data_IF_305095618185
#
_entry.id   IF_305095618185
#
_cell.length_a   1.000
_cell.length_b   1.000
_cell.length_c   1.000
_cell.angle_alpha   90.00
_cell.angle_beta   90.00
_cell.angle_gamma   90.00
#
_symmetry.space_group_name_H-M   'P 1'
#
loop_
_entity.id
_entity.type
_entity.pdbx_description
1 polymer ?
#
# COMPACT_ATOMS: atom_id res chain seq x y z
N UNK A 1 -1.95 2.12 7.49
CA UNK A 1 -1.61 0.86 6.89
C UNK A 1 -0.61 0.90 5.69
N UNK A 2 0.51 0.51 5.97
CA UNK A 2 1.16 0.56 4.26
C UNK A 2 1.36 -0.79 4.30
N UNK A 3 0.76 -1.41 2.86
CA UNK A 3 1.19 -2.88 2.73
C UNK A 3 1.85 -3.13 1.48
N UNK A 4 2.93 -4.34 1.04
CA UNK A 4 3.40 -4.49 0.23
C UNK A 4 4.18 -6.10 0.10
N UNK A 5 4.64 -6.52 -0.60
CA UNK A 5 5.51 -7.73 -1.48
C UNK A 5 7.00 -7.79 -0.99
N UNK A 6 7.02 -8.65 -0.45
CA UNK A 6 8.74 -9.52 -0.29
C UNK A 6 9.37 -8.34 0.38
N UNK A 7 10.60 -8.31 -0.58
CA UNK A 7 11.89 -7.16 -0.09
C UNK A 7 11.28 -5.74 0.07
N UNK A 8 10.12 -5.14 -0.61
CA UNK A 8 9.64 -3.64 -0.76
C UNK A 8 8.95 -3.55 0.74
N UNK A 9 8.74 -4.48 1.60
CA UNK A 9 8.03 -4.79 3.27
C UNK A 9 9.49 -4.32 3.84
N UNK A 10 10.25 -4.78 3.70
CA UNK A 10 11.56 -4.65 4.58
C UNK A 10 12.07 -3.31 4.52
N UNK A 11 11.75 -2.81 3.22
CA UNK A 11 12.30 -1.40 3.00
C UNK A 11 11.05 -0.34 3.83
N UNK A 12 9.90 -0.59 3.43
CA UNK A 12 8.88 0.34 4.20
C UNK A 12 8.97 0.34 5.93
N UNK A 13 9.74 -0.90 6.75
CA UNK A 13 9.83 -0.75 7.38
C UNK A 13 10.19 -0.04 8.31
N UNK A 14 11.47 0.46 7.61
CA UNK A 14 12.36 1.78 8.28
C UNK A 14 11.71 2.72 7.94
N UNK A 15 11.26 2.94 6.85
CA UNK A 15 10.53 4.02 6.87
C UNK A 15 9.00 4.25 7.71
N UNK A 16 8.40 3.36 7.84
CA UNK A 16 7.21 3.17 9.31
C UNK A 16 8.12 3.43 10.76
N UNK A 17 9.53 2.67 10.66
CA UNK A 17 9.90 3.41 11.97
C UNK A 17 10.56 4.92 12.27
N UNK A 18 11.26 5.44 11.33
CA UNK A 18 11.13 6.69 11.09
C UNK A 18 10.03 7.63 11.32
N UNK A 19 8.92 7.39 10.51
CA UNK A 19 7.63 7.82 10.68
C UNK A 19 7.36 8.37 12.20
N UNK A 20 7.24 6.57 12.44
CA UNK A 20 7.10 6.51 14.27
C UNK A 20 7.39 7.64 14.57
N UNK A 21 9.09 7.54 14.83
CA UNK A 21 9.94 7.99 15.64
C UNK A 21 9.32 9.57 15.81
N UNK A 22 8.56 10.25 14.45
CA UNK A 22 7.95 11.59 13.95
C UNK A 22 6.58 11.78 14.74
N UNK A 23 6.00 10.85 15.60
CA UNK A 23 4.62 11.04 16.16
C UNK A 23 3.89 10.45 15.18
N UNK A 24 4.26 10.42 13.88
CA UNK A 24 3.05 9.37 12.59
C UNK A 24 3.23 8.38 13.04
N UNK A 25 1.13 7.97 13.01
CA UNK A 25 1.00 6.94 14.10
C UNK A 25 0.34 6.20 11.98
N UNK A 26 1.75 5.02 11.78
CA UNK A 26 1.29 4.70 10.67
C UNK A 26 2.10 2.94 11.05
N UNK A 27 1.78 1.83 10.52
CA UNK A 27 2.11 0.38 10.56
C UNK A 27 2.61 0.31 9.08
N UNK A 28 3.34 -1.42 9.05
CA UNK A 28 2.90 -1.97 7.59
C UNK A 28 2.70 -3.34 7.95
N UNK A 29 2.16 -3.76 6.71
CA UNK A 29 2.15 -5.10 6.46
C UNK A 29 2.55 -5.65 5.31
N UNK A 30 2.95 -6.94 5.53
CA UNK A 30 3.81 -7.72 4.45
C UNK A 30 2.77 -9.02 4.31
N UNK A 31 2.14 -9.04 2.51
CA UNK A 31 1.82 -10.62 2.13
C UNK A 31 3.26 -11.10 1.99
N UNK A 32 3.11 -11.97 2.76
CA UNK A 32 3.65 -13.10 2.15
C UNK A 32 3.54 -14.39 0.85
N UNK A 33 2.18 -14.88 1.41
CA UNK A 33 1.61 -15.32 0.47
C UNK A 33 0.86 -14.78 -0.50
N UNK A 34 1.16 -14.75 -1.94
CA UNK A 34 0.32 -13.91 -3.25
C UNK A 34 -0.94 -14.62 -3.80
N UNK A 35 -0.84 -16.03 -4.42
CA UNK A 35 -1.66 -16.98 -4.55
C UNK A 35 -1.26 -18.23 -3.71
N UNK A 36 -2.71 -18.63 -3.21
CA UNK A 36 -4.24 -18.34 -3.15
C UNK A 36 -3.90 -17.04 -2.41
N UNK A 37 -4.40 -15.99 -2.64
CA UNK A 37 -4.61 -14.51 -2.02
C UNK A 37 -5.25 -14.70 -0.51
N UNK A 38 -4.60 -14.55 0.37
CA UNK A 38 -4.95 -15.00 1.87
C UNK A 38 -6.33 -13.62 2.23
N UNK A 39 -7.42 -13.39 1.30
CA UNK A 39 -8.32 -12.33 1.22
C UNK A 39 -8.82 -12.10 2.28
N UNK A 40 -9.44 -13.09 3.38
CA UNK A 40 -10.07 -13.01 4.64
C UNK A 40 -9.17 -12.62 5.76
N UNK A 41 -7.59 -13.06 5.97
CA UNK A 41 -6.90 -12.63 6.49
C UNK A 41 -6.43 -10.73 6.44
N UNK A 42 -6.03 -10.68 5.10
CA UNK A 42 -5.84 -9.22 5.05
C UNK A 42 -7.17 -8.58 5.28
N UNK A 43 -8.47 -8.72 4.63
CA UNK A 43 -9.30 -7.99 5.24
C UNK A 43 -9.28 -7.74 6.72
N UNK A 44 -9.44 -8.94 7.42
CA UNK A 44 -9.17 -9.22 9.25
C UNK A 44 -8.39 -8.05 9.35
N UNK A 45 -6.73 -8.38 9.11
CA UNK A 45 -5.95 -7.52 9.45
C UNK A 45 -6.00 -5.38 9.62
N UNK A 46 -6.60 -5.46 8.15
CA UNK A 46 -6.93 -3.81 7.54
C UNK A 46 -8.25 -3.75 7.98
N UNK A 47 -9.14 -3.82 8.88
CA UNK A 47 -10.36 -3.80 9.27
C UNK A 47 -10.41 -2.60 10.20
N UNK A 48 -11.15 -1.36 9.95
CA UNK A 48 -10.97 -0.33 11.30
C UNK A 48 -9.93 0.19 10.99
N UNK A 49 -8.89 0.34 9.79
CA UNK A 49 -7.91 1.48 9.44
C UNK A 49 -8.53 2.30 9.07
N UNK A 50 -7.54 3.96 9.22
CA UNK A 50 -8.28 5.01 8.39
C UNK A 50 -7.89 4.68 7.18
N UNK A 51 -6.49 4.43 6.38
CA UNK A 51 -6.16 4.14 5.35
C UNK A 51 -5.22 3.42 5.05
N UNK A 52 -5.62 2.65 3.72
CA UNK A 52 -4.54 1.83 3.48
C UNK A 52 -3.85 2.18 2.32
N UNK A 53 -2.44 2.01 2.03
CA UNK A 53 -1.08 2.66 1.24
C UNK A 53 -0.23 1.24 0.70
N UNK A 54 -0.58 0.98 -0.36
CA UNK A 54 -0.50 -0.19 -0.87
C UNK A 54 1.17 0.34 -2.08
N UNK A 55 2.44 -0.08 -2.00
CA UNK A 55 3.46 -0.09 -2.50
C UNK A 55 3.99 -1.75 -3.56
N UNK A 56 3.95 -1.27 -4.58
CA UNK A 56 3.88 -2.76 -5.40
C UNK A 56 4.77 -2.13 -6.79
N UNK A 57 5.78 -3.05 -7.55
CA UNK A 57 6.28 -3.03 -8.67
C UNK A 57 5.45 -3.57 -9.85
N UNK A 58 4.30 -3.84 -9.76
CA UNK A 58 3.25 -4.40 -11.00
C UNK A 58 2.39 -3.52 -11.15
N UNK A 59 2.35 -3.56 -12.36
CA UNK A 59 1.03 -2.42 -13.07
C UNK A 59 0.16 -3.74 -13.80
N UNK A 60 -1.11 -3.72 -13.67
CA UNK A 60 -2.43 -4.20 -14.94
C UNK A 60 -2.30 -2.92 -15.63
N UNK A 61 -2.00 -3.02 -17.20
CA UNK A 61 -1.78 -2.00 -17.69
C UNK A 61 -3.30 -1.43 -17.92
N UNK A 62 -3.23 -0.16 -17.86
CA UNK A 62 -4.54 0.76 -18.27
C UNK A 62 -5.53 0.95 -16.81
N UNK A 63 -4.88 0.32 -15.76
CA UNK A 63 -5.65 0.10 -14.50
C UNK A 63 -4.60 0.43 -13.78
N UNK A 64 -4.75 -0.30 -12.36
CA UNK A 64 -4.36 -0.29 -11.44
C UNK A 64 -2.86 -1.45 -10.77
N UNK A 65 -1.87 -1.16 -9.77
CA UNK A 65 -1.20 -2.59 -9.74
C UNK A 65 -2.27 -3.65 -9.12
N UNK A 66 -1.87 -4.82 -9.21
CA UNK A 66 -2.26 -6.21 -8.95
C UNK A 66 -2.76 -6.67 -7.69
N UNK A 67 -1.29 -5.79 -6.58
CA UNK A 67 -1.85 -6.43 -5.40
C UNK A 67 -2.77 -5.12 -5.01
N UNK A 68 -2.86 -3.92 -4.94
CA UNK A 68 -4.37 -2.99 -4.81
C UNK A 68 -5.65 -3.58 -5.18
N UNK A 69 -5.48 -3.94 -6.47
CA UNK A 69 -6.69 -4.79 -6.77
C UNK A 69 -7.19 -5.99 -6.37
N UNK A 70 -6.51 -6.57 -5.72
CA UNK A 70 -6.90 -8.31 -4.93
C UNK A 70 -7.02 -7.67 -3.76
N UNK A 71 -6.42 -6.47 -3.01
CA UNK A 71 -6.89 -6.04 -1.50
C UNK A 71 -8.30 -5.60 -1.61
N UNK A 72 -8.44 -5.01 -2.94
CA UNK A 72 -9.93 -3.83 -2.58
C UNK A 72 -10.83 -4.78 -2.71
N UNK A 73 -10.77 -6.07 -3.60
CA UNK A 73 -11.28 -7.26 -3.85
C UNK A 73 -11.71 -7.79 -2.60
N UNK A 74 -10.54 -7.98 -1.65
CA UNK A 74 -10.82 -8.13 -0.47
C UNK A 74 -11.51 -8.23 0.70
N UNK A 75 -11.33 -6.78 0.62
CA UNK A 75 -12.06 -5.97 1.29
C UNK A 75 -13.78 -5.49 1.14
N UNK A 76 -13.67 -5.52 -0.04
CA UNK A 76 -15.09 -5.36 -0.22
C UNK A 76 -16.05 -6.75 -0.33
N UNK A 77 -15.53 -7.89 0.03
CA UNK A 77 -16.29 -9.15 0.19
C UNK A 77 -16.35 -9.30 1.58
N UNK A 78 -15.14 -9.00 2.57
CA UNK A 78 -15.48 -9.37 3.63
C UNK A 78 -15.93 -8.37 4.62
N UNK A 79 -15.96 -6.79 3.98
CA UNK A 79 -16.17 -5.30 4.73
C UNK A 79 -17.18 -5.00 4.12
N UNK A 80 -17.43 -4.92 2.83
CA UNK A 80 -18.89 -4.57 2.35
C UNK A 80 -19.67 -4.53 2.61
N UNK A 81 -19.96 -5.44 3.36
CA UNK A 81 -21.43 -5.22 4.43
C UNK A 81 -21.44 -4.43 5.73
N UNK A 82 -20.57 -4.22 6.10
CA UNK A 82 -20.19 -3.28 7.44
C UNK A 82 -20.31 -1.44 6.98
N UNK A 83 -20.31 -1.28 5.43
CA UNK A 83 -21.31 0.70 5.46
C UNK A 83 -19.31 1.00 5.50
N UNK A 84 -18.60 0.56 5.84
CA UNK A 84 -17.12 1.48 6.17
C UNK A 84 -15.99 0.47 5.36
N UNK A 85 -15.71 0.94 4.46
CA UNK A 85 -14.30 0.78 3.70
C UNK A 85 -13.62 1.66 3.76
N UNK A 86 -11.79 1.07 4.09
CA UNK A 86 -11.11 2.23 4.08
C UNK A 86 -10.53 2.48 2.89
N UNK A 87 -10.07 3.52 2.68
CA UNK A 87 -9.54 4.11 1.47
C UNK A 87 -8.39 3.37 1.16
N UNK A 88 -8.23 3.21 0.05
CA UNK A 88 -6.59 2.79 -0.61
C UNK A 88 -6.31 3.48 -1.66
N UNK A 89 -4.93 3.90 -1.74
CA UNK A 89 -3.89 4.41 -2.20
C UNK A 89 -3.03 3.20 -2.78
N UNK A 90 -3.20 3.39 -4.03
CA UNK A 90 -1.44 2.52 -4.54
C UNK A 90 -0.51 3.72 -4.91
N UNK A 91 0.43 2.89 -5.22
CA UNK A 91 1.87 3.43 -5.03
C UNK A 91 2.83 2.37 -6.41
N UNK A 92 2.70 3.06 -7.49
CA UNK A 92 4.22 2.04 -8.45
C UNK A 92 5.48 2.47 -8.66
N UNK A 93 6.23 1.91 -8.01
CA UNK A 93 7.50 1.87 -7.73
C UNK A 93 8.79 0.87 -8.44
N UNK A 94 9.73 1.26 -8.74
CA UNK A 94 10.75 0.31 -9.70
C UNK A 94 10.50 -0.07 -10.86
N UNK A 95 9.30 0.49 -11.56
CA UNK A 95 8.78 0.15 -12.63
C UNK A 95 10.47 -0.04 -13.99
N UNK A 96 10.61 -0.84 -14.24
CA UNK A 96 11.53 -1.10 -15.21
C UNK A 96 13.17 -1.19 -14.59
N UNK A 97 12.90 -1.71 -13.29
CA UNK A 97 14.47 -1.82 -12.61
C UNK A 97 15.11 -0.52 -12.19
N UNK A 98 14.27 0.61 -11.86
CA UNK A 98 14.32 1.89 -11.16
C UNK A 98 14.41 1.28 -9.79
N UNK A 99 15.80 2.02 -9.22
CA UNK A 99 16.08 1.95 -7.77
C UNK A 99 14.60 2.43 -6.66
N UNK A 100 14.40 2.40 -6.01
CA UNK A 100 13.50 2.67 -5.29
C UNK A 100 13.81 3.30 -4.09
N UNK A 101 14.48 4.78 -3.91
CA UNK A 101 14.99 4.93 -2.12
C UNK A 101 13.82 5.25 -1.53
N UNK A 102 14.66 4.79 -0.34
CA UNK A 102 14.38 5.17 1.06
C UNK A 102 13.17 6.31 1.41
N UNK A 103 13.71 7.23 0.92
CA UNK A 103 13.39 8.67 0.82
C UNK A 103 12.34 9.49 0.05
N UNK A 104 11.91 8.22 -1.01
CA UNK A 104 11.07 8.39 -1.83
C UNK A 104 9.68 7.85 -1.00
N UNK A 105 9.74 6.43 -0.64
CA UNK A 105 8.45 6.02 -0.23
C UNK A 105 8.18 6.66 0.89
N UNK A 106 9.15 6.99 1.95
CA UNK A 106 9.03 7.71 2.99
C UNK A 106 7.91 9.09 3.09
N UNK A 107 8.60 9.96 2.09
CA UNK A 107 7.64 10.94 1.64
C UNK A 107 6.58 10.72 0.58
N UNK A 108 6.48 9.56 0.20
CA UNK A 108 5.18 8.84 -0.34
C UNK A 108 3.95 8.74 0.71
N UNK A 109 4.33 7.83 1.81
CA UNK A 109 4.18 7.22 3.12
C UNK A 109 3.58 8.91 3.64
N UNK A 110 4.26 9.49 4.04
CA UNK A 110 3.61 10.88 4.56
C UNK A 110 2.53 11.38 4.15
N UNK A 111 2.77 12.03 2.68
CA UNK A 111 1.88 12.29 2.23
C UNK A 111 0.40 11.99 2.05
N UNK A 112 0.53 10.34 1.59
CA UNK A 112 -0.58 9.82 2.20
C UNK A 112 -1.08 9.88 3.60
N UNK A 113 -0.11 9.74 4.28
CA UNK A 113 -0.81 10.26 5.85
C UNK A 113 -1.92 11.06 6.44
N UNK A 114 -1.57 11.96 5.26
CA UNK A 114 -2.03 13.66 5.40
C UNK A 114 -3.41 13.64 4.77
N UNK A 115 -3.81 12.54 4.13
CA UNK A 115 -5.61 12.23 4.04
C UNK A 115 -5.58 12.71 2.45
N UNK A 116 -4.59 12.59 1.78
CA UNK A 116 -4.40 12.99 -0.03
C UNK A 116 -4.43 11.70 -0.51
N UNK A 117 -5.63 11.21 -0.58
CA UNK A 117 -6.25 9.51 -1.29
C UNK A 117 -6.20 10.05 -3.04
N UNK A 118 -5.43 10.11 -3.45
CA UNK A 118 -5.92 9.45 -5.10
C UNK A 118 -6.58 8.33 -5.30
N UNK A 119 -7.80 8.28 -6.21
CA UNK A 119 -8.71 7.46 -6.94
C UNK A 119 -8.12 6.64 -7.76
N UNK A 120 -6.00 7.02 -8.82
CA UNK A 120 -5.38 6.82 -9.66
C UNK A 120 -4.09 6.52 -9.02
N UNK A 121 -3.38 5.29 -9.15
CA UNK A 121 -2.11 5.07 -9.04
C UNK A 121 -1.08 6.36 -9.30
N UNK A 122 -0.20 6.20 -8.01
CA UNK A 122 0.49 7.26 -7.91
C UNK A 122 2.16 6.91 -8.16
N UNK A 123 2.58 7.44 -8.81
CA UNK A 123 4.06 6.51 -9.24
C UNK A 123 5.40 7.45 -8.86
N UNK A 124 6.54 6.49 -7.94
CA UNK A 124 7.49 6.96 -7.52
C UNK A 124 8.50 6.63 -8.66
N UNK A 125 9.44 7.66 -8.43
CA UNK A 125 10.74 7.71 -9.31
C UNK A 125 10.45 7.67 -11.04
N UNK A 126 9.11 8.27 -11.66
CA UNK A 126 8.83 8.61 -12.61
C UNK A 126 9.41 9.50 -13.00
N UNK A 127 10.21 9.33 -14.13
CA UNK A 127 10.74 11.07 -14.83
C UNK A 127 10.17 11.13 -15.45
N UNK A 128 9.27 12.27 -15.82
CA UNK A 128 8.08 12.65 -16.86
C UNK A 128 9.39 13.74 -18.30
#
# INVERSE_FOLDING_TARGET
VAVGLGALTYQMRVCVDQLRSEGINVGVMGVRFYRPFPDEAVARALKGRKGIIVFEKALSYGYEGALASDLKSALYEYLGGTGVLPPVQNFIAGIGGREIRTDDLTQALRLATQGRVSKEPSWIGLKL
#
